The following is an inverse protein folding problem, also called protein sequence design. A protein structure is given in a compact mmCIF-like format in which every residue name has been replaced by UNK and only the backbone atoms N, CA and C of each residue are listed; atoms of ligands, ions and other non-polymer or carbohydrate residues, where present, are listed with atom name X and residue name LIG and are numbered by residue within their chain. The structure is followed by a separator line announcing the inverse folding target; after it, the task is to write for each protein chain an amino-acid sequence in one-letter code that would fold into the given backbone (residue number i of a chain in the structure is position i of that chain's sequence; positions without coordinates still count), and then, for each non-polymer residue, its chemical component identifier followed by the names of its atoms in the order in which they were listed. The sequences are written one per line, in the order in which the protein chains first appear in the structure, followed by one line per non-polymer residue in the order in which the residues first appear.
data_IF_936907675694
#
_entry.id   IF_936907675694
#
_cell.length_a   1.000
_cell.length_b   1.000
_cell.length_c   1.000
_cell.angle_alpha   90.00
_cell.angle_beta   90.00
_cell.angle_gamma   90.00
#
_symmetry.space_group_name_H-M   'P 1'
#
loop_
_entity.id
_entity.type
_entity.pdbx_description
1 polymer ?
#
# COMPACT_ATOMS: atom_id res chain seq x y z
N UNK A 1 8.71 -15.17 -14.23
CA UNK A 1 7.49 -15.91 -14.32
C UNK A 1 6.43 -14.73 -15.31
N UNK A 2 5.71 -15.96 -15.80
CA UNK A 2 4.76 -14.82 -16.30
C UNK A 2 3.78 -14.38 -15.74
N UNK A 3 3.66 -12.83 -15.74
CA UNK A 3 2.91 -11.97 -14.52
C UNK A 3 0.90 -12.52 -15.08
N UNK A 4 0.76 -12.44 -16.16
CA UNK A 4 -0.67 -13.03 -16.45
C UNK A 4 -0.78 -14.49 -16.19
N UNK A 5 0.10 -15.68 -15.86
CA UNK A 5 -0.09 -16.88 -15.61
C UNK A 5 -0.20 -16.81 -14.09
N UNK A 6 0.63 -15.76 -13.38
CA UNK A 6 1.00 -15.40 -11.84
C UNK A 6 -0.46 -15.32 -11.12
N UNK A 7 -1.06 -14.12 -12.08
CA UNK A 7 -2.53 -13.59 -11.41
C UNK A 7 -3.26 -15.14 -12.00
N UNK A 8 -3.41 -15.36 -12.98
CA UNK A 8 -4.48 -16.50 -13.29
C UNK A 8 -4.73 -17.39 -12.30
N UNK A 9 -3.40 -17.92 -11.21
CA UNK A 9 -3.11 -18.71 -10.44
C UNK A 9 -3.68 -18.49 -8.82
N UNK A 10 -4.34 -17.28 -9.06
CA UNK A 10 -5.08 -16.92 -7.53
C UNK A 10 -6.38 -16.77 -8.17
N UNK A 11 -7.03 -17.14 -6.74
CA UNK A 11 -8.87 -16.81 -7.04
C UNK A 11 -8.84 -15.03 -6.79
N UNK A 12 -10.25 -14.68 -7.31
CA UNK A 12 -10.14 -13.27 -7.76
C UNK A 12 -10.20 -12.70 -6.40
N UNK A 13 -9.30 -11.86 -6.27
CA UNK A 13 -8.38 -11.16 -5.58
C UNK A 13 -9.39 -9.77 -4.91
N UNK A 14 -9.58 -10.06 -3.64
CA UNK A 14 -10.71 -9.29 -2.83
C UNK A 14 -10.27 -8.80 -1.68
N UNK A 15 -10.37 -7.38 -0.95
CA UNK A 15 -9.88 -7.26 0.15
C UNK A 15 -9.87 -5.67 0.58
N UNK A 16 -9.72 -5.18 1.59
CA UNK A 16 -9.74 -3.70 1.71
C UNK A 16 -7.68 -3.36 2.04
N UNK A 17 -7.64 -1.91 2.27
CA UNK A 17 -6.82 -1.18 2.82
C UNK A 17 -7.16 -1.46 4.76
N UNK A 18 -5.50 -1.92 4.90
CA UNK A 18 -6.34 -2.58 6.54
C UNK A 18 -5.08 -1.53 7.51
N UNK A 19 -5.69 -1.49 8.72
CA UNK A 19 -5.17 -0.92 9.74
C UNK A 19 -5.92 -0.63 10.88
N UNK A 20 -5.70 -1.67 12.03
CA UNK A 20 -6.73 -2.29 13.27
C UNK A 20 -7.33 -1.21 13.99
N UNK A 21 -8.33 -1.23 14.42
CA UNK A 21 -9.24 -0.18 15.22
C UNK A 21 -8.19 0.62 16.21
N UNK A 22 -7.40 -0.15 16.67
CA UNK A 22 -6.27 0.31 17.81
C UNK A 22 -5.62 1.37 17.67
N UNK A 23 -5.27 1.81 15.88
CA UNK A 23 -3.92 2.59 15.78
C UNK A 23 -4.51 3.53 14.25
N UNK A 24 -4.02 4.92 14.78
CA UNK A 24 -4.53 6.12 13.41
C UNK A 24 -3.27 6.08 12.44
N UNK A 25 -2.54 5.13 12.49
CA UNK A 25 -1.62 5.06 11.16
C UNK A 25 -0.70 3.79 11.04
N UNK A 26 0.26 3.79 10.37
CA UNK A 26 0.64 2.93 10.35
C UNK A 26 2.44 2.92 11.44
N UNK A 27 2.69 3.65 11.54
CA UNK A 27 3.63 3.94 12.96
C UNK A 27 3.17 3.44 14.68
N UNK A 28 1.74 3.50 14.61
CA UNK A 28 0.94 3.17 15.76
C UNK A 28 0.65 1.69 15.71
N UNK A 29 0.30 0.68 14.23
CA UNK A 29 0.09 -0.17 14.15
C UNK A 29 1.31 -1.01 14.51
N UNK A 30 2.60 -0.68 14.62
CA UNK A 30 3.72 -1.38 14.43
C UNK A 30 4.98 -0.98 15.42
N UNK A 31 4.76 0.16 16.15
CA UNK A 31 5.48 0.19 17.26
C UNK A 31 5.14 -0.82 18.30
N UNK A 32 6.14 -0.53 19.18
CA UNK A 32 6.28 -1.59 20.59
C UNK A 32 5.19 -1.48 21.29
N UNK A 33 5.14 -0.07 21.76
CA UNK A 33 4.34 0.25 23.26
C UNK A 33 2.28 0.26 22.61
N UNK A 34 2.72 -0.08 21.37
CA UNK A 34 0.91 0.61 20.43
C UNK A 34 0.65 -1.11 19.84
N UNK A 35 1.62 -1.92 19.57
CA UNK A 35 1.44 -2.79 18.99
C UNK A 35 0.47 -3.90 19.52
N UNK A 36 -0.73 -4.49 18.65
CA UNK A 36 -1.84 -4.87 19.44
C UNK A 36 -2.20 -6.40 18.26
N UNK A 37 -1.44 -7.34 18.76
CA UNK A 37 -1.87 -8.62 18.04
C UNK A 37 -3.39 -9.30 18.09
N UNK A 38 -4.04 -9.08 19.73
CA UNK A 38 -5.44 -9.25 19.63
C UNK A 38 -6.49 -9.01 18.77
N UNK A 39 -6.39 -7.45 18.90
CA UNK A 39 -6.82 -6.46 17.84
C UNK A 39 -6.63 -7.55 15.92
N UNK A 40 -5.74 -7.17 16.25
CA UNK A 40 -5.37 -7.82 14.66
C UNK A 40 -5.82 -9.05 14.57
N UNK A 41 -5.53 -10.00 14.81
CA UNK A 41 -6.06 -11.24 14.92
C UNK A 41 -7.98 -11.24 14.77
N UNK A 42 -8.13 -10.56 15.47
CA UNK A 42 -9.70 -10.23 15.78
C UNK A 42 -10.13 -10.00 14.49
N UNK A 43 -9.76 -8.64 13.91
CA UNK A 43 -9.87 -8.04 12.59
C UNK A 43 -9.68 -8.47 11.43
N UNK A 44 -8.46 -9.31 11.29
CA UNK A 44 -8.26 -9.93 10.15
C UNK A 44 -9.40 -11.30 10.05
N UNK A 45 -9.68 -12.01 11.33
CA UNK A 45 -10.59 -13.08 10.68
C UNK A 45 -11.30 -12.30 10.61
N UNK A 46 -12.12 -11.06 10.82
CA UNK A 46 -13.56 -10.97 10.22
C UNK A 46 -13.39 -10.73 8.69
N UNK A 47 -12.00 -10.04 8.30
CA UNK A 47 -11.98 -10.49 7.01
C UNK A 47 -12.07 -11.45 5.95
N UNK A 48 -11.46 -12.44 6.63
CA UNK A 48 -11.63 -13.93 5.92
C UNK A 48 -13.38 -14.20 6.29
N UNK A 49 -13.92 -13.81 7.45
CA UNK A 49 -15.54 -14.08 7.57
C UNK A 49 -16.31 -13.60 6.28
N UNK A 50 -16.38 -12.23 5.62
CA UNK A 50 -16.62 -11.84 4.85
C UNK A 50 -16.35 -12.10 3.58
N UNK A 51 -15.14 -13.06 3.34
CA UNK A 51 -14.61 -13.50 1.75
C UNK A 51 -13.37 -13.21 1.36
N UNK A 52 -13.03 -11.73 2.33
CA UNK A 52 -11.81 -11.13 1.89
C UNK A 52 -10.35 -12.14 1.79
N UNK A 53 -9.52 -12.08 0.98
CA UNK A 53 -8.54 -13.00 0.34
C UNK A 53 -6.66 -11.88 0.75
N UNK A 54 -7.13 -10.60 0.45
CA UNK A 54 -5.87 -9.79 0.56
C UNK A 54 -6.45 -8.46 1.19
N UNK A 55 -5.30 -8.01 2.08
CA UNK A 55 -4.78 -6.93 3.07
C UNK A 55 -4.36 -6.30 2.52
N UNK A 56 -4.31 -4.45 2.49
CA UNK A 56 -3.27 -4.03 2.02
C UNK A 56 -2.94 -2.84 2.99
N UNK A 57 -1.72 -3.30 3.58
CA UNK A 57 -1.30 -2.43 4.87
C UNK A 57 0.07 -1.86 4.68
N UNK A 58 0.16 -0.38 5.06
CA UNK A 58 1.25 -0.08 5.03
C UNK A 58 2.34 0.04 5.86
N UNK A 59 3.06 0.06 5.32
CA UNK A 59 4.82 -0.04 6.18
C UNK A 59 5.70 0.98 6.68
N UNK A 60 6.53 1.33 7.34
CA UNK A 60 7.25 3.07 7.16
C UNK A 60 8.24 2.87 7.48
N UNK A 61 9.02 3.45 6.55
CA UNK A 61 10.90 3.55 6.82
C UNK A 61 11.07 3.93 8.31
N UNK A 62 10.34 4.68 8.92
CA UNK A 62 11.16 4.95 10.31
C UNK A 62 11.12 3.79 11.41
N UNK A 63 9.95 2.33 11.37
CA UNK A 63 10.60 1.20 11.73
C UNK A 63 11.10 0.67 11.76
N UNK A 64 12.24 0.87 10.86
CA UNK A 64 13.40 0.11 10.38
C UNK A 64 14.86 1.10 11.38
N UNK A 65 14.25 1.74 12.01
CA UNK A 65 15.57 2.30 13.06
C UNK A 65 15.41 1.12 14.19
N UNK A 66 13.91 0.50 14.41
CA UNK A 66 14.30 -0.53 15.28
C UNK A 66 13.97 -1.61 14.59
N UNK A 67 15.04 -2.15 13.44
CA UNK A 67 14.72 -3.07 12.44
C UNK A 67 14.11 -4.57 12.99
N UNK A 68 15.13 -5.31 14.07
CA UNK A 68 15.15 -6.73 14.58
C UNK A 68 13.37 -7.08 15.23
N UNK A 69 12.72 -5.73 16.39
CA UNK A 69 11.49 -5.90 16.91
C UNK A 69 10.73 -5.52 15.22
N UNK A 70 10.57 -4.25 14.52
CA UNK A 70 9.52 -4.56 13.87
C UNK A 70 9.57 -5.91 12.69
N UNK A 71 10.59 -6.28 12.27
CA UNK A 71 10.32 -7.74 11.63
C UNK A 71 9.81 -8.79 12.19
N UNK A 72 9.74 -8.89 13.59
CA UNK A 72 9.17 -9.51 14.85
C UNK A 72 8.00 -9.35 14.56
N UNK A 73 7.22 -8.02 14.89
CA UNK A 73 6.09 -7.81 14.87
C UNK A 73 5.44 -7.97 13.23
N UNK A 74 5.95 -7.42 12.04
CA UNK A 74 5.26 -7.66 10.76
C UNK A 74 5.37 -9.44 10.64
N UNK A 75 6.19 -10.22 11.07
CA UNK A 75 6.13 -11.34 10.80
C UNK A 75 4.84 -11.82 11.85
N UNK A 76 5.01 -11.48 12.60
CA UNK A 76 2.94 -11.57 13.13
C UNK A 76 1.99 -11.61 12.69
N UNK A 77 2.11 -10.24 12.24
CA UNK A 77 0.87 -9.85 11.09
C UNK A 77 0.79 -10.69 9.82
N UNK A 78 1.72 -11.15 9.44
CA UNK A 78 1.97 -12.01 8.40
C UNK A 78 1.75 -13.89 8.44
N UNK A 79 1.82 -14.17 9.57
CA UNK A 79 1.38 -15.24 10.46
C UNK A 79 -0.30 -15.27 10.44
N UNK A 80 -0.99 -14.26 11.29
CA UNK A 80 -2.18 -13.67 11.26
C UNK A 80 -2.68 -14.10 9.96
N UNK A 81 -2.33 -13.22 9.08
CA UNK A 81 -2.54 -13.54 7.47
C UNK A 81 -2.96 -14.56 6.94
N UNK A 82 -1.96 -15.55 7.16
CA UNK A 82 -1.47 -17.00 6.52
C UNK A 82 -2.86 -17.48 7.92
N UNK A 83 -2.72 -17.63 8.75
CA UNK A 83 -3.95 -18.68 9.47
C UNK A 83 -5.68 -18.31 9.04
N UNK A 84 -5.80 -16.82 8.54
CA UNK A 84 -6.67 -16.87 8.20
C UNK A 84 -7.20 -16.66 6.46
N UNK A 85 -6.18 -17.45 5.97
CA UNK A 85 -6.14 -17.40 4.12
C UNK A 85 -5.91 -16.17 3.54
N UNK A 86 -5.14 -15.29 3.98
CA UNK A 86 -5.00 -13.66 3.41
C UNK A 86 -3.88 -13.28 3.40
N UNK A 87 -3.56 -12.95 1.75
CA UNK A 87 -1.89 -12.38 1.49
C UNK A 87 -1.82 -11.12 1.23
N UNK A 88 -0.84 -10.21 2.05
CA UNK A 88 -1.06 -9.14 1.95
C UNK A 88 -0.23 -8.71 0.76
N UNK A 89 -0.57 -7.12 0.43
CA UNK A 89 -0.25 -6.19 -0.26
C UNK A 89 0.70 -5.07 0.37
N UNK A 90 2.06 -5.43 0.70
CA UNK A 90 2.79 -4.54 1.76
C UNK A 90 3.38 -3.19 0.96
N UNK A 91 3.14 -2.11 1.56
CA UNK A 91 3.75 -0.49 0.61
C UNK A 91 4.39 -0.49 1.79
N UNK A 92 5.83 0.21 1.06
CA UNK A 92 6.69 0.83 1.61
C UNK A 92 6.57 2.49 1.44
N UNK A 93 6.02 2.89 0.48
CA UNK A 93 6.00 4.62 0.58
C UNK A 93 5.06 5.61 0.71
N UNK A 94 5.09 6.44 0.44
CA UNK A 94 3.39 7.15 0.72
C UNK A 94 3.60 9.04 0.49
N UNK A 95 3.02 9.51 -0.57
CA UNK A 95 3.06 10.71 -0.27
C UNK A 95 1.87 11.38 -0.03
N UNK A 96 0.66 10.90 -0.27
CA UNK A 96 -0.30 11.22 0.13
C UNK A 96 -1.09 11.67 1.09
N UNK A 97 -0.42 10.96 2.72
CA UNK A 97 -1.07 11.55 3.79
C UNK A 97 -0.06 12.65 4.57
N UNK A 98 -0.45 12.89 5.71
CA UNK A 98 -0.04 13.89 6.02
C UNK A 98 1.54 13.63 6.64
N UNK A 99 2.56 14.94 6.60
CA UNK A 99 3.82 15.41 6.28
C UNK A 99 4.44 14.97 7.50
N UNK A 100 5.64 14.92 8.42
CA UNK A 100 6.15 15.24 9.14
C UNK A 100 5.93 14.02 9.81
N UNK A 101 6.29 12.48 9.20
CA UNK A 101 6.22 11.35 10.22
C UNK A 101 7.18 11.57 11.63
N UNK A 102 6.70 11.05 12.90
CA UNK A 102 7.65 10.77 13.79
C UNK A 102 7.46 9.56 14.45
N UNK A 103 8.03 8.70 15.16
CA UNK A 103 8.13 7.69 15.89
C UNK A 103 7.43 8.40 17.60
N UNK A 104 7.20 7.47 18.43
CA UNK A 104 6.53 7.92 19.75
C UNK A 104 4.94 7.77 19.53
N UNK A 105 4.42 8.74 20.76
CA UNK A 105 3.08 8.75 20.95
C UNK A 105 2.33 9.78 19.39
N UNK A 106 1.42 8.86 18.84
CA UNK A 106 1.04 9.32 17.63
C UNK A 106 -0.34 10.19 17.85
N UNK A 107 -0.73 10.97 16.70
CA UNK A 107 -2.25 11.99 17.42
C UNK A 107 -3.21 11.35 17.69
N UNK A 108 -4.40 12.14 18.14
CA UNK A 108 -5.78 11.87 18.31
C UNK A 108 -6.81 11.32 17.61
N UNK A 109 -7.32 10.64 16.70
CA UNK A 109 -8.39 11.14 15.77
C UNK A 109 -9.32 12.65 15.84
N UNK A 110 -9.14 13.51 14.79
CA UNK A 110 -9.91 14.20 14.26
C UNK A 110 -11.24 13.76 13.79
N UNK A 111 -12.31 14.23 14.89
CA UNK A 111 -13.51 13.77 14.22
C UNK A 111 -14.00 14.67 12.59
N UNK A 112 -14.59 13.66 12.03
CA UNK A 112 -14.93 14.23 10.58
C UNK A 112 -13.86 14.76 9.78
N UNK A 113 -12.47 14.58 10.33
CA UNK A 113 -11.54 14.67 9.22
C UNK A 113 -10.56 13.14 8.56
N UNK A 114 -10.84 12.91 7.48
CA UNK A 114 -10.74 11.65 6.73
C UNK A 114 -8.54 11.35 7.23
N UNK A 115 -8.39 10.26 7.60
CA UNK A 115 -7.20 10.30 7.65
C UNK A 115 -6.14 11.26 8.67
N UNK A 116 -7.08 11.90 9.47
CA UNK A 116 -6.53 12.91 10.16
C UNK A 116 -4.89 12.69 11.00
N UNK A 117 -4.40 11.58 11.23
CA UNK A 117 -3.29 11.04 11.97
C UNK A 117 -2.40 10.20 10.94
N UNK A 118 -3.37 9.95 10.01
CA UNK A 118 -1.79 8.97 8.63
C UNK A 118 -0.74 9.73 8.47
N UNK A 119 0.24 9.07 8.39
CA UNK A 119 1.44 9.63 7.83
C UNK A 119 2.39 9.51 6.34
N UNK A 120 2.78 10.84 6.09
CA UNK A 120 3.88 10.39 4.64
C UNK A 120 4.94 9.12 5.58
N UNK A 121 5.59 8.68 4.15
CA UNK A 121 6.49 7.90 4.20
C UNK A 121 7.50 8.03 2.91
N UNK A 122 8.73 8.67 3.09
CA UNK A 122 9.01 8.96 4.23
C UNK A 122 8.64 10.54 4.62
N UNK A 123 8.40 11.49 3.98
CA UNK A 123 7.46 12.40 4.42
C UNK A 123 8.24 13.81 3.05
N UNK A 124 7.33 14.60 2.62
CA UNK A 124 7.65 15.74 1.75
C UNK A 124 9.19 16.32 1.80
N UNK A 125 9.30 16.84 3.20
CA UNK A 125 10.47 17.24 3.72
C UNK A 125 12.22 16.25 3.17
N UNK A 126 11.88 15.18 3.51
CA UNK A 126 13.22 14.03 3.33
C UNK A 126 12.73 13.69 1.41
N UNK A 127 11.84 13.63 1.01
CA UNK A 127 11.38 13.69 -0.69
C UNK A 127 12.30 14.80 -1.79
N UNK A 128 12.23 16.03 -0.75
CA UNK A 128 12.88 17.35 -1.74
C UNK A 128 14.35 16.94 -0.88
N UNK A 129 14.82 16.83 -0.11
CA UNK A 129 16.33 16.01 0.12
C UNK A 129 16.65 15.22 -0.56
N UNK A 130 16.03 14.34 -0.81
CA UNK A 130 17.25 13.57 -2.14
C UNK A 130 16.49 13.75 -3.37
N UNK A 131 15.66 14.84 -3.94
CA UNK A 131 16.34 15.80 -4.87
C UNK A 131 17.26 16.61 -4.97
N UNK A 132 17.72 17.08 -3.63
CA UNK A 132 18.60 18.07 -3.33
C UNK A 132 19.81 16.86 -3.94
N UNK A 133 20.08 16.34 -3.96
CA UNK A 133 21.14 14.99 -3.65
C UNK A 133 21.81 14.89 -2.02
N UNK A 134 20.83 14.54 -0.94
CA UNK A 134 21.55 14.38 0.23
C UNK A 134 21.43 12.93 0.25
N UNK A 135 22.71 12.58 0.10
CA UNK A 135 23.19 11.06 0.34
C UNK A 135 22.80 10.49 1.10
N UNK A 136 23.03 10.69 2.36
CA UNK A 136 23.01 10.47 3.96
C UNK A 136 21.26 9.98 4.05
N UNK A 137 20.48 10.73 3.70
CA UNK A 137 18.92 10.04 3.08
C UNK A 137 18.88 9.40 2.27
N UNK A 138 19.32 9.25 1.37
CA UNK A 138 19.25 8.24 0.01
C UNK A 138 19.61 6.90 0.91
N UNK A 139 21.12 6.78 1.26
CA UNK A 139 21.36 5.83 1.71
C UNK A 139 20.42 5.22 3.13
N UNK A 140 19.99 5.70 3.80
CA UNK A 140 18.90 5.75 5.01
C UNK A 140 17.47 4.63 4.10
N UNK A 141 17.37 5.35 3.15
CA UNK A 141 15.95 4.11 2.56
C UNK A 141 16.30 3.49 1.57
N UNK A 142 17.54 3.91 0.79
CA UNK A 142 18.37 2.29 0.14
C UNK A 142 18.30 1.38 0.87
N UNK A 143 18.65 1.77 1.93
CA UNK A 143 19.01 0.34 3.30
C UNK A 143 17.70 0.07 3.80
N UNK A 144 16.44 0.77 4.21
CA UNK A 144 15.34 0.15 4.45
C UNK A 144 14.53 -0.88 3.43
N UNK A 145 15.08 -0.10 1.80
CA UNK A 145 13.86 -0.98 0.81
C UNK A 145 14.82 -1.83 0.33
N UNK A 146 15.96 -2.16 0.52
CA UNK A 146 16.77 -3.24 0.13
C UNK A 146 16.67 -4.12 1.27
N UNK A 147 16.85 -4.40 2.07
CA UNK A 147 16.68 -4.81 3.40
C UNK A 147 15.42 -5.69 3.82
N UNK A 148 14.68 -4.82 3.61
CA UNK A 148 12.88 -5.70 3.82
C UNK A 148 12.44 -6.32 2.57
N UNK A 149 12.56 -6.19 1.03
CA UNK A 149 12.74 -6.79 0.75
C UNK A 149 13.54 -7.97 0.26
N UNK A 150 14.84 -7.92 0.61
CA UNK A 150 15.62 -9.26 0.67
C UNK A 150 15.57 -9.96 1.89
N UNK A 151 14.85 -9.74 2.77
CA UNK A 151 14.40 -10.07 4.21
C UNK A 151 13.46 -11.63 3.94
N UNK A 152 12.16 -10.47 3.30
CA UNK A 152 10.75 -11.26 3.20
C UNK A 152 11.31 -11.92 1.40
N UNK A 153 11.83 -11.97 0.75
CA UNK A 153 12.01 -12.03 -0.55
C UNK A 153 11.66 -13.16 -1.19
N UNK A 154 11.50 -13.96 -0.35
CA UNK A 154 10.43 -15.74 -1.32
C UNK A 154 9.66 -15.89 0.23
N UNK A 155 9.26 -15.27 0.65
CA UNK A 155 7.81 -15.50 1.70
C UNK A 155 6.98 -15.43 0.83
N UNK A 156 6.29 -16.55 0.71
CA UNK A 156 5.09 -16.75 -0.09
C UNK A 156 3.73 -16.15 0.57
N UNK A 157 3.77 -15.89 2.11
CA UNK A 157 2.92 -15.48 2.58
C UNK A 157 2.59 -13.82 1.82
N UNK A 158 3.45 -13.19 1.09
CA UNK A 158 3.11 -11.70 0.95
C UNK A 158 2.42 -12.15 -0.46
N UNK A 159 1.37 -11.08 -0.99
CA UNK A 159 1.00 -11.19 -2.21
C UNK A 159 1.92 -10.68 -3.09
N UNK A 160 2.21 -9.54 -2.88
CA UNK A 160 3.34 -8.38 -3.38
C UNK A 160 3.36 -7.33 -2.85
N UNK A 161 4.49 -6.53 -3.35
CA UNK A 161 5.44 -5.54 -2.77
C UNK A 161 4.53 -4.19 -3.65
N UNK A 162 3.65 -3.22 -3.00
CA UNK A 162 3.42 -1.79 -3.55
C UNK A 162 4.81 -0.78 -3.27
N UNK A 163 5.23 -0.26 -3.91
CA UNK A 163 6.23 0.49 -3.61
C UNK A 163 6.33 1.74 -3.43
N UNK A 164 5.09 2.24 -3.70
CA UNK A 164 5.19 3.65 -3.57
C UNK A 164 3.56 4.11 -3.61
N UNK A 165 3.00 4.32 -2.25
CA UNK A 165 1.30 5.17 -2.90
C UNK A 165 1.64 6.19 -2.97
N UNK A 166 1.07 6.62 -4.42
CA UNK A 166 0.38 7.65 -5.09
C UNK A 166 1.53 9.10 -5.05
N UNK A 167 2.52 8.53 -5.59
CA UNK A 167 3.77 9.34 -5.53
C UNK A 167 3.15 10.52 -6.25
N UNK A 168 3.62 11.89 -5.73
CA UNK A 168 3.07 13.17 -6.43
C UNK A 168 1.84 13.84 -5.18
N UNK A 169 2.00 13.18 -4.96
CA UNK A 169 0.38 13.25 -4.02
C UNK A 169 1.07 14.86 -3.11
N UNK A 170 -0.10 16.16 -2.39
CA UNK A 170 0.11 16.64 -1.59
C UNK A 170 0.79 17.87 -2.09
N UNK A 171 0.61 18.24 -3.47
CA UNK A 171 1.48 19.49 -4.55
C UNK A 171 3.00 19.08 -4.87
N UNK A 172 3.64 17.88 -4.61
CA UNK A 172 4.80 17.41 -4.84
C UNK A 172 4.93 17.43 -6.50
N UNK A 173 3.70 16.57 -7.02
CA UNK A 173 4.23 16.50 -8.35
C UNK A 173 5.42 15.37 -8.54
N UNK A 174 6.09 15.64 -9.65
CA UNK A 174 7.27 15.03 -10.33
C UNK A 174 8.98 15.55 -9.44
N UNK A 175 8.54 16.32 -8.08
CA UNK A 175 9.48 16.29 -7.37
C UNK A 175 10.17 15.24 -6.67
N UNK A 176 8.75 14.12 -6.42
CA UNK A 176 8.62 12.91 -6.19
C UNK A 176 9.53 11.83 -6.99
N UNK A 177 9.68 11.89 -8.34
CA UNK A 177 10.06 10.85 -9.27
C UNK A 177 11.83 10.70 -8.66
N UNK A 178 12.21 11.57 -8.41
CA UNK A 178 13.52 10.96 -8.14
C UNK A 178 13.76 9.99 -7.13
N UNK A 179 13.17 9.77 -6.14
CA UNK A 179 12.94 8.94 -5.03
C UNK A 179 12.12 7.83 -5.51
N UNK A 180 11.22 8.21 -6.18
CA UNK A 180 10.61 7.24 -6.79
C UNK A 180 11.25 6.05 -8.05
N UNK A 181 12.13 6.71 -8.45
CA UNK A 181 12.84 6.18 -9.31
C UNK A 181 14.09 5.13 -9.22
N UNK A 182 14.83 5.63 -8.04
CA UNK A 182 15.65 5.21 -7.25
C UNK A 182 14.76 4.07 -6.29
N UNK A 183 13.96 3.74 -5.64
CA UNK A 183 13.31 3.01 -5.29
C UNK A 183 13.16 1.83 -5.80
N UNK A 184 12.51 2.26 -7.35
CA UNK A 184 12.25 1.31 -8.00
C UNK A 184 13.78 0.22 -8.48
N UNK A 185 14.89 1.11 -8.74
CA UNK A 185 15.91 0.42 -8.80
C UNK A 185 16.47 -0.22 -7.63
N UNK A 186 16.76 0.31 -6.97
CA UNK A 186 16.78 -0.74 -5.69
C UNK A 186 16.03 -1.75 -5.68
N UNK A 187 14.85 -1.54 -5.32
CA UNK A 187 13.74 -2.79 -5.59
C UNK A 187 14.33 -4.08 -6.73
N UNK A 188 14.41 -3.30 -7.95
CA UNK A 188 15.02 -4.52 -8.97
C UNK A 188 16.66 -4.90 -8.63
N UNK A 189 17.18 -4.39 -8.31
CA UNK A 189 18.78 -4.91 -7.62
C UNK A 189 18.28 -6.11 -6.62
N UNK A 190 17.61 -5.92 -5.57
CA UNK A 190 16.78 -6.98 -5.31
C UNK A 190 15.99 -8.52 -5.72
N UNK A 191 14.74 -7.86 -6.43
CA UNK A 191 13.93 -8.38 -7.34
C UNK A 191 13.44 -9.77 -6.22
N UNK A 192 12.28 -9.48 -5.26
CA UNK A 192 11.88 -10.59 -4.97
C UNK A 192 11.14 -11.03 -5.54
N UNK A 193 10.62 -12.66 -4.75
CA UNK A 193 9.94 -13.46 -5.73
C UNK A 193 8.09 -12.86 -6.14
N UNK A 194 7.57 -11.93 -5.27
CA UNK A 194 6.61 -11.28 -5.26
C UNK A 194 6.80 -10.66 -6.75
N UNK A 195 5.81 -10.03 -7.04
CA UNK A 195 5.08 -8.74 -8.25
C UNK A 195 5.07 -7.55 -7.20
N UNK A 196 6.43 -6.48 -8.11
CA UNK A 196 6.10 -5.22 -7.60
C UNK A 196 5.59 -4.33 -8.02
N UNK A 197 4.72 -3.23 -7.44
CA UNK A 197 3.32 -2.53 -8.20
C UNK A 197 3.75 -0.98 -7.38
N UNK A 198 3.60 -0.05 -8.14
CA UNK A 198 3.22 1.26 -8.05
C UNK A 198 2.15 1.98 -8.57
N UNK A 199 0.85 2.59 -7.72
CA UNK A 199 -0.24 3.45 -9.12
C UNK A 199 0.08 3.78 -9.77
N UNK A 200 -0.85 3.71 -10.49
CA UNK A 200 -0.95 4.93 -11.85
C UNK A 200 -1.74 5.90 -11.51
N UNK A 201 -3.13 5.69 -11.48
CA UNK A 201 -4.27 6.61 -10.95
C UNK A 201 -4.18 6.48 -9.42
N UNK A 202 -3.68 8.11 -8.95
CA UNK A 202 -3.90 8.04 -7.50
C UNK A 202 -2.51 8.86 -7.43
N UNK A 203 -1.51 8.53 -8.53
CA UNK A 203 -0.31 9.03 -8.95
C UNK A 203 -0.55 10.19 -9.63
N UNK A 204 0.66 11.48 -8.95
CA UNK A 204 0.47 12.92 -9.50
C UNK A 204 2.16 13.36 -10.10
N UNK A 205 2.16 13.73 -11.41
CA UNK A 205 2.97 13.90 -12.27
C UNK A 205 3.29 12.94 -13.18
N UNK A 206 3.79 13.46 -14.85
CA UNK A 206 3.38 12.83 -15.83
C UNK A 206 4.79 11.35 -15.83
N UNK A 207 5.84 12.17 -15.05
CA UNK A 207 7.33 11.33 -14.77
C UNK A 207 7.02 10.05 -13.97
N UNK A 208 6.06 10.47 -12.96
CA UNK A 208 5.27 9.32 -11.92
C UNK A 208 4.83 8.32 -12.45
N UNK A 209 3.69 8.83 -13.34
CA UNK A 209 2.89 7.90 -13.94
C UNK A 209 3.73 7.13 -14.52
N UNK A 210 4.41 7.78 -15.59
CA UNK A 210 5.47 6.93 -16.82
C UNK A 210 6.36 5.98 -16.02
N UNK A 211 7.13 6.48 -15.42
CA UNK A 211 7.80 5.58 -14.27
C UNK A 211 7.08 4.11 -13.68
N UNK A 212 5.79 4.09 -13.19
CA UNK A 212 5.35 3.25 -12.59
C UNK A 212 4.60 2.26 -13.74
N UNK A 213 4.16 3.16 -15.13
CA UNK A 213 3.42 2.17 -15.55
C UNK A 213 4.44 1.09 -16.44
N UNK A 214 5.85 1.40 -16.26
CA UNK A 214 6.79 0.81 -17.41
C UNK A 214 7.36 0.38 -16.49
N UNK A 215 7.32 0.18 -14.98
CA UNK A 215 8.01 -0.82 -14.56
C UNK A 215 7.32 -1.73 -13.32
N UNK A 216 6.20 -1.27 -12.72
CA UNK A 216 5.28 -2.30 -13.11
C UNK A 216 4.79 -3.67 -12.87
N UNK A 217 4.97 -4.94 -12.41
CA UNK A 217 4.68 -6.07 -12.80
C UNK A 217 3.02 -6.68 -13.16
N UNK A 218 2.76 -5.92 -12.06
CA UNK A 218 1.15 -5.76 -11.97
C UNK A 218 0.36 -4.31 -12.28
N UNK A 219 -0.06 -3.78 -12.89
CA UNK A 219 -0.86 -2.47 -12.84
C UNK A 219 -1.76 -2.36 -11.73
N UNK A 220 -1.44 -1.70 -10.75
CA UNK A 220 -2.34 -1.15 -9.94
C UNK A 220 -3.14 0.64 -10.07
N UNK A 221 -4.48 0.99 -9.72
CA UNK A 221 -4.94 1.91 -9.57
C UNK A 221 -6.04 2.06 -8.44
N UNK A 222 -6.10 3.85 -8.75
CA UNK A 222 -7.38 4.03 -7.94
C UNK A 222 -8.36 4.72 -8.48
N UNK A 223 -9.28 4.68 -8.11
CA UNK A 223 -10.83 5.14 -8.20
C UNK A 223 -11.67 5.14 -7.50
N UNK A 224 -12.48 6.85 -7.25
CA UNK A 224 -13.47 6.81 -6.27
C UNK A 224 -14.64 7.35 -6.81
N UNK A 225 -14.60 7.91 -8.17
CA UNK A 225 -15.42 8.80 -9.19
C UNK A 225 -16.19 7.34 -9.75
N UNK A 226 -17.51 7.39 -9.70
CA UNK A 226 -18.30 5.89 -10.21
C UNK A 226 -18.10 5.89 -11.66
N UNK A 227 -18.33 7.11 -12.40
CA UNK A 227 -18.22 7.55 -14.11
C UNK A 227 -16.93 7.24 -14.63
N UNK A 228 -15.71 7.20 -13.73
CA UNK A 228 -14.83 6.65 -14.52
C UNK A 228 -13.74 5.41 -14.49
N UNK A 229 -15.41 4.60 -13.69
CA UNK A 229 -14.63 3.07 -13.66
C UNK A 229 -14.08 2.17 -14.93
N UNK A 230 -15.27 2.28 -15.53
CA UNK A 230 -15.41 1.96 -17.00
C UNK A 230 -14.08 2.38 -17.90
N UNK A 231 -13.78 3.67 -18.25
CA UNK A 231 -13.16 4.24 -18.99
C UNK A 231 -11.20 4.11 -18.85
N UNK A 232 -11.21 4.03 -16.78
CA UNK A 232 -9.90 3.73 -16.40
C UNK A 232 -9.39 2.29 -16.89
N UNK A 233 -10.81 1.09 -16.52
CA UNK A 233 -10.68 -0.24 -17.07
C UNK A 233 -10.33 -0.61 -18.48
N UNK A 234 -10.82 0.24 -19.12
CA UNK A 234 -10.49 -0.05 -20.95
C UNK A 234 -9.17 0.28 -21.19
N UNK A 235 -8.77 1.71 -20.73
CA UNK A 235 -7.75 2.01 -20.96
C UNK A 235 -6.29 1.13 -20.27
N UNK A 236 -6.75 0.87 -19.43
CA UNK A 236 -5.90 0.31 -18.42
C UNK A 236 -5.26 -1.40 -18.95
N UNK A 237 -6.78 -1.78 -19.65
CA UNK A 237 -6.28 -3.35 -20.35
C UNK A 237 -5.43 -3.37 -21.43
N UNK A 238 -5.27 -2.00 -22.37
CA UNK A 238 -4.45 -1.89 -23.11
C UNK A 238 -2.65 -2.46 -23.09
N UNK A 239 -2.30 -1.88 -21.59
CA UNK A 239 -1.28 -2.18 -21.17
C UNK A 239 -0.78 -4.20 -20.94
N UNK A 240 -2.09 -4.38 -21.19
CA UNK A 240 -1.70 -6.17 -20.80
C UNK A 240 -1.01 -6.80 -19.85
N UNK A 241 -0.82 -6.37 -18.90
CA UNK A 241 -1.00 -6.63 -17.43
C UNK A 241 -1.84 -6.86 -16.61
N UNK A 242 -1.86 -7.69 -15.22
CA UNK A 242 -2.99 -7.94 -14.29
C UNK A 242 -3.42 -6.79 -14.56
N UNK A 243 -4.37 -6.54 -13.87
CA UNK A 243 -5.27 -5.27 -12.84
C UNK A 243 -5.49 -5.44 -11.97
N UNK A 244 -5.03 -4.34 -10.20
CA UNK A 244 -6.07 -4.60 -9.45
C UNK A 244 -5.98 -3.07 -8.95
N UNK A 245 -7.31 -2.90 -8.79
CA UNK A 245 -7.52 -1.74 -7.74
C UNK A 245 -7.23 -1.90 -6.58
N UNK A 246 -6.45 -0.90 -5.93
CA UNK A 246 -5.92 -1.16 -4.46
C UNK A 246 -7.03 0.35 -3.37
N UNK A 247 -7.41 0.72 -4.54
CA UNK A 247 -8.32 1.89 -3.63
C UNK A 247 -9.46 2.24 -4.47
N UNK A 248 -11.03 2.01 -4.16
CA UNK A 248 -12.17 2.36 -4.59
C UNK A 248 -12.79 2.68 -2.93
N UNK A 249 -14.27 2.62 -3.12
CA UNK A 249 -15.18 2.93 -2.41
C UNK A 249 -15.10 4.47 -1.30
N UNK A 250 -16.17 5.44 -2.39
CA UNK A 250 -16.35 6.89 -1.82
C UNK A 250 -17.82 7.36 -2.26
N UNK A 251 -18.57 6.64 -1.14
CA UNK A 251 -20.09 6.63 -1.57
C UNK A 251 -20.66 8.27 -1.83
N UNK A 252 -19.90 9.26 -2.00
CA UNK A 252 -20.08 10.07 -2.06
C UNK A 252 -20.09 10.49 -3.45
N UNK A 253 -18.97 9.83 -4.05
CA UNK A 253 -18.75 9.89 -5.73
C UNK A 253 -19.55 8.34 -6.59
N UNK A 254 -20.34 7.84 -5.92
CA UNK A 254 -20.75 6.68 -6.15
C UNK A 254 -20.19 5.42 -6.46
N UNK A 255 -18.90 5.30 -5.87
CA UNK A 255 -17.96 4.30 -6.10
C UNK A 255 -18.61 3.40 -4.60
N UNK A 256 -19.35 2.30 -4.41
CA UNK A 256 -19.78 1.16 -3.83
C UNK A 256 -19.57 0.05 -4.10
N UNK A 257 -19.96 -0.61 -2.92
CA UNK A 257 -19.60 -2.52 -3.05
C UNK A 257 -20.50 -2.47 -4.44
N UNK A 258 -21.82 -2.92 -3.88
CA UNK A 258 -22.70 -2.80 -4.80
C UNK A 258 -23.09 -2.68 -6.44
N UNK A 259 -22.20 -1.31 -6.85
CA UNK A 259 -21.98 -0.94 -8.28
C UNK A 259 -20.42 -1.35 -8.59
N UNK A 260 -19.36 -1.42 -7.98
CA UNK A 260 -18.02 -1.46 -7.82
C UNK A 260 -17.78 -2.85 -8.16
N UNK A 261 -18.18 -3.57 -7.27
CA UNK A 261 -17.50 -5.34 -6.88
C UNK A 261 -18.11 -5.81 -8.08
N UNK A 262 -19.15 -5.80 -8.83
CA UNK A 262 -19.49 -6.95 -9.91
C UNK A 262 -18.90 -6.50 -11.19
N UNK A 263 -18.92 -4.95 -11.23
CA UNK A 263 -17.89 -4.55 -12.13
C UNK A 263 -16.24 -5.00 -12.33
N UNK A 264 -15.71 -5.39 -11.17
CA UNK A 264 -14.37 -5.73 -11.12
C UNK A 264 -14.58 -7.03 -10.95
N UNK A 265 -15.20 -7.84 -10.75
CA UNK A 265 -14.97 -9.77 -11.04
C UNK A 265 -15.53 -9.61 -12.16
N UNK A 266 -16.78 -8.62 -13.15
CA UNK A 266 -16.84 -9.49 -14.37
C UNK A 266 -15.44 -8.88 -15.40
N UNK A 267 -14.56 -7.98 -14.73
CA UNK A 267 -13.13 -8.11 -15.90
C UNK A 267 -11.81 -8.37 -15.34
N UNK A 268 -12.21 -9.49 -14.19
CA UNK A 268 -11.61 -9.86 -13.60
C UNK A 268 -9.85 -9.35 -12.90
N UNK A 269 -10.46 -8.15 -12.11
CA UNK A 269 -9.56 -7.16 -11.74
C UNK A 269 -9.76 -7.33 -9.90
N UNK A 270 -8.85 -7.37 -9.76
CA UNK A 270 -8.29 -7.46 -8.28
C UNK A 270 -9.08 -6.05 -7.40
N UNK A 271 -9.81 -6.44 -6.17
CA UNK A 271 -10.80 -5.20 -5.74
C UNK A 271 -10.09 -5.28 -4.35
N UNK A 272 -9.75 -3.81 -4.26
CA UNK A 272 -9.24 -3.30 -2.93
C UNK A 272 -9.42 -2.33 -2.16
N UNK A 273 -10.78 -2.65 -1.63
CA UNK A 273 -11.34 -0.81 -0.62
C UNK A 273 -10.89 -0.28 0.07
N UNK A 274 -10.83 1.11 -0.04
CA UNK A 274 -10.14 2.09 0.83
C UNK A 274 -11.09 2.55 1.98
N UNK A 275 -11.40 1.30 2.53
CA UNK A 275 -13.09 1.34 3.69
C UNK A 275 -12.30 0.72 5.05
N UNK A 276 -12.76 0.56 6.04
CA UNK A 276 -11.92 0.09 7.12
C UNK A 276 -13.07 -1.01 7.62
N UNK A 277 -12.52 -2.07 7.66
CA UNK A 277 -13.51 -2.90 8.60
C UNK A 277 -14.26 -2.90 9.40
N UNK A 278 -13.93 -2.06 10.16
CA UNK A 278 -14.55 -1.36 11.25
C UNK A 278 -14.38 0.29 11.46
N UNK A 279 -15.45 0.95 11.70
CA UNK A 279 -15.52 2.78 11.82
C UNK A 279 -14.37 2.91 13.13
N UNK A 280 -13.33 3.92 13.33
CA UNK A 280 -13.07 4.16 14.01
C UNK A 280 -13.63 4.66 15.38
N UNK A 281 -13.07 3.65 16.42
CA UNK A 281 -14.22 3.18 17.44
C UNK A 281 -13.36 4.65 18.40
N UNK A 282 -12.53 5.03 18.49
CA UNK A 282 -12.26 6.29 19.09
C UNK A 282 -12.84 7.15 18.76
N UNK A 283 -13.81 7.56 19.83
CA UNK A 283 -14.55 8.83 19.50
C UNK A 283 -13.90 9.83 20.35
#
# INVERSE_FOLDING_TARGET
KNINEWYSNHKWLVGCNYLPSTAINQLEMFQEDSFDPVTNNKEIGWANDIGFNSLRIYLHDLLWQDKENFQKRLNEILILCSDHNIKPILVLFDDCHRPFPKLGNQPLPVRGVHNSGWKQSPGHEIVREIAKGNEEEEARLKLFTQEILNDFRDDERILMWDLYNEPGQFGIGDESNTLLTKVWDWAFEVRPSQPLTACLDGTIGDKNIQTNKEKSDVITFHVYEHQKVISIIEELKEIGRPLICTEYMAREFGTTFEFTLPIFKEHNIGAVSYTHLTLPTKA
#
